data_IF_903808469771
#
_entry.id   IF_903808469771
#
_cell.length_a   1.000
_cell.length_b   1.000
_cell.length_c   1.000
_cell.angle_alpha   90.00
_cell.angle_beta   90.00
_cell.angle_gamma   90.00
#
_symmetry.space_group_name_H-M   'P 1'
#
loop_
_entity.id
_entity.type
_entity.pdbx_description
1 polymer ?
#
# COMPACT_ATOMS: atom_id res chain seq x y z
N UNK A 1 -0.97 45.80 -51.14
CA UNK A 1 -0.72 45.34 -52.83
C UNK A 1 -1.51 43.70 -52.81
N UNK A 2 -1.66 43.06 -53.55
CA UNK A 2 -2.69 41.64 -53.39
C UNK A 2 -2.81 40.31 -52.06
N UNK A 3 -3.94 40.55 -51.78
CA UNK A 3 -4.48 39.56 -50.94
C UNK A 3 -5.27 38.59 -52.01
N UNK A 4 -4.95 37.04 -51.85
CA UNK A 4 -5.70 36.17 -51.94
C UNK A 4 -6.77 35.68 -51.57
N UNK A 5 -8.13 35.64 -51.86
CA UNK A 5 -9.43 35.22 -50.97
C UNK A 5 -10.15 34.07 -51.02
N UNK A 6 -10.61 33.89 -49.44
CA UNK A 6 -10.99 31.97 -49.21
C UNK A 6 -12.86 32.37 -49.72
N UNK A 7 -13.06 30.90 -50.13
CA UNK A 7 -14.39 30.54 -50.50
C UNK A 7 -14.89 29.68 -50.30
N UNK A 8 -16.22 29.65 -49.24
CA UNK A 8 -16.86 28.69 -48.69
C UNK A 8 -17.72 28.31 -49.37
N UNK A 9 -18.14 27.12 -49.43
CA UNK A 9 -19.20 26.37 -50.42
C UNK A 9 -19.86 25.68 -49.68
N UNK A 10 -21.56 25.83 -49.73
CA UNK A 10 -22.73 25.56 -48.98
C UNK A 10 -23.54 24.42 -49.66
N UNK A 11 -23.89 23.57 -50.06
CA UNK A 11 -25.29 23.16 -50.75
C UNK A 11 -25.78 22.20 -49.97
N UNK A 12 -27.62 22.33 -50.65
CA UNK A 12 -28.51 21.85 -49.38
C UNK A 12 -28.92 20.27 -49.64
N UNK A 13 -30.33 20.37 -49.07
CA UNK A 13 -30.63 18.46 -48.61
C UNK A 13 -31.46 17.96 -49.17
N UNK A 14 -31.65 16.61 -49.78
CA UNK A 14 -32.65 16.17 -50.22
C UNK A 14 -33.17 14.96 -49.81
N UNK A 15 -34.34 14.74 -48.66
CA UNK A 15 -34.71 14.05 -47.92
C UNK A 15 -35.69 12.71 -48.93
N UNK A 16 -35.09 11.28 -48.51
CA UNK A 16 -36.48 10.46 -48.98
C UNK A 16 -36.79 10.14 -47.82
N UNK A 17 -38.15 9.70 -47.92
CA UNK A 17 -38.68 9.23 -46.19
C UNK A 17 -38.72 7.37 -46.83
N UNK A 18 -37.99 6.67 -46.06
CA UNK A 18 -38.44 5.14 -45.67
C UNK A 18 -38.87 4.95 -44.40
N UNK A 19 -39.83 4.13 -43.76
CA UNK A 19 -40.21 4.17 -42.35
C UNK A 19 -40.01 3.21 -41.76
N UNK A 20 -39.70 4.43 -40.19
CA UNK A 20 -39.32 3.33 -39.26
C UNK A 20 -40.49 2.81 -38.49
N UNK A 21 -40.29 1.01 -38.55
CA UNK A 21 -40.77 0.30 -37.77
C UNK A 21 -40.22 0.00 -36.87
N UNK A 22 -40.91 1.11 -35.63
CA UNK A 22 -40.38 0.86 -34.57
C UNK A 22 -41.12 -1.12 -33.59
N UNK A 23 -39.91 -1.81 -34.14
CA UNK A 23 -39.89 -2.86 -33.45
C UNK A 23 -39.41 -2.85 -32.21
N UNK A 24 -40.44 -3.05 -30.74
CA UNK A 24 -40.22 -2.77 -29.50
C UNK A 24 -39.97 -4.79 -28.97
N UNK A 25 -38.63 -5.04 -29.60
CA UNK A 25 -38.37 -6.64 -28.75
C UNK A 25 -38.24 -5.91 -27.15
N UNK A 26 -39.64 -6.48 -27.01
CA UNK A 26 -39.39 -7.42 -25.50
C UNK A 26 -38.61 -8.04 -24.78
N UNK A 27 -37.27 -7.23 -24.67
CA UNK A 27 -36.58 -8.63 -23.88
C UNK A 27 -37.21 -8.93 -22.48
N UNK A 28 -37.82 -10.02 -22.25
CA UNK A 28 -37.81 -10.68 -21.21
C UNK A 28 -36.88 -11.22 -20.37
N UNK A 29 -36.78 -10.05 -19.00
CA UNK A 29 -35.57 -10.48 -18.29
C UNK A 29 -35.67 -11.84 -17.60
N UNK A 30 -34.65 -12.90 -18.13
CA UNK A 30 -35.41 -13.92 -17.20
C UNK A 30 -34.39 -14.38 -16.15
N UNK A 31 -34.69 -14.27 -15.05
CA UNK A 31 -34.15 -14.29 -13.73
C UNK A 31 -33.17 -15.62 -13.76
N UNK A 32 -31.57 -15.83 -13.33
CA UNK A 32 -31.44 -16.95 -13.41
C UNK A 32 -31.76 -17.32 -12.17
N UNK A 33 -31.30 -18.80 -12.13
CA UNK A 33 -31.92 -19.57 -11.04
C UNK A 33 -31.22 -19.86 -9.78
N UNK A 34 -31.46 -19.33 -8.53
CA UNK A 34 -30.48 -18.87 -7.46
C UNK A 34 -29.38 -19.48 -7.28
N UNK A 35 -28.05 -19.04 -7.44
CA UNK A 35 -27.11 -19.72 -7.14
C UNK A 35 -27.57 -20.99 -5.89
N UNK A 36 -26.65 -21.86 -6.14
CA UNK A 36 -26.96 -23.19 -5.42
C UNK A 36 -26.06 -22.31 -4.13
N UNK A 37 -26.24 -22.76 -2.92
CA UNK A 37 -25.70 -22.36 -1.53
C UNK A 37 -23.82 -22.14 -1.48
N UNK A 38 -22.84 -21.89 -0.86
CA UNK A 38 -21.56 -22.19 -0.79
C UNK A 38 -22.23 -24.06 0.31
N UNK A 39 -21.29 -24.76 -0.57
CA UNK A 39 -21.09 -25.80 0.19
C UNK A 39 -20.33 -25.60 1.59
N UNK A 40 -20.60 -26.24 2.64
CA UNK A 40 -20.18 -25.68 3.84
C UNK A 40 -18.45 -25.85 4.19
N UNK A 41 -18.38 -24.48 4.09
CA UNK A 41 -16.65 -24.46 4.89
C UNK A 41 -16.10 -25.49 6.05
N UNK A 42 -15.45 -26.47 5.42
CA UNK A 42 -15.15 -27.19 6.82
C UNK A 42 -14.40 -26.33 7.67
N UNK A 43 -14.81 -26.92 9.22
CA UNK A 43 -14.04 -26.10 9.79
C UNK A 43 -12.71 -25.97 10.53
N UNK A 44 -12.10 -26.71 9.58
CA UNK A 44 -10.63 -26.92 9.06
C UNK A 44 -10.38 -25.42 8.60
N UNK A 45 -11.17 -25.20 7.19
CA UNK A 45 -10.83 -23.55 6.77
C UNK A 45 -10.74 -22.58 7.52
N UNK A 46 -11.79 -22.75 8.96
CA UNK A 46 -12.05 -21.73 9.78
C UNK A 46 -10.65 -21.15 10.84
N UNK A 47 -9.64 -21.96 10.63
CA UNK A 47 -8.43 -21.74 11.54
C UNK A 47 -7.89 -20.82 11.05
N UNK A 48 -7.40 -19.51 11.65
CA UNK A 48 -6.67 -18.76 11.11
C UNK A 48 -5.30 -18.74 10.80
N UNK A 49 -5.07 -19.05 9.93
CA UNK A 49 -3.68 -19.02 9.69
C UNK A 49 -2.36 -18.99 10.28
N UNK A 50 -1.57 -19.77 11.31
CA UNK A 50 -0.89 -19.14 11.73
C UNK A 50 0.79 -19.18 11.16
N UNK A 51 1.19 -17.67 10.71
CA UNK A 51 2.72 -17.69 10.06
C UNK A 51 3.48 -18.98 10.88
N UNK A 52 4.64 -19.56 10.05
CA UNK A 52 5.18 -20.62 10.05
C UNK A 52 6.66 -20.14 9.61
N UNK A 53 6.98 -18.81 9.98
CA UNK A 53 8.34 -18.23 9.79
C UNK A 53 8.34 -16.93 10.50
N UNK A 54 10.08 -16.92 10.40
CA UNK A 54 10.73 -15.50 11.39
C UNK A 54 10.25 -14.23 10.88
N UNK A 55 9.79 -14.06 9.73
CA UNK A 55 9.09 -12.93 9.04
C UNK A 55 7.93 -12.41 9.83
N UNK A 56 7.85 -10.58 9.70
CA UNK A 56 7.15 -9.83 9.95
C UNK A 56 6.31 -8.76 9.23
N UNK A 57 6.06 -9.01 8.16
CA UNK A 57 5.82 -8.35 6.69
C UNK A 57 5.26 -7.20 6.71
N UNK A 58 3.87 -7.26 7.88
CA UNK A 58 2.94 -6.37 7.86
C UNK A 58 2.66 -5.90 9.22
N UNK A 59 2.18 -4.78 9.38
CA UNK A 59 2.18 -3.92 10.72
C UNK A 59 1.96 -4.82 11.74
N UNK A 60 1.06 -6.21 11.32
CA UNK A 60 0.51 -6.52 13.04
C UNK A 60 0.82 -7.99 12.75
N UNK A 61 2.41 -8.29 12.01
CA UNK A 61 3.04 -9.40 11.40
C UNK A 61 2.07 -10.54 11.04
N UNK A 62 0.63 -10.52 10.52
CA UNK A 62 0.24 -11.19 9.91
C UNK A 62 -0.75 -10.93 9.38
N UNK A 63 -1.42 -11.16 7.81
CA UNK A 63 -3.05 -10.45 7.54
C UNK A 63 -4.32 -10.66 8.72
N UNK A 64 -3.94 -12.01 9.58
CA UNK A 64 -4.99 -12.13 10.32
C UNK A 64 -5.01 -11.25 11.60
N UNK A 65 -4.09 -10.25 11.41
CA UNK A 65 -3.77 -9.08 12.68
C UNK A 65 -3.64 -9.78 14.47
N UNK A 66 -3.04 -10.88 14.59
CA UNK A 66 -3.30 -11.62 16.10
C UNK A 66 -2.18 -11.09 16.52
N UNK A 67 -0.95 -10.24 15.96
CA UNK A 67 0.46 -9.80 16.48
C UNK A 67 0.97 -11.21 17.52
N UNK A 68 0.93 -12.93 16.85
CA UNK A 68 1.69 -13.77 17.62
C UNK A 68 2.74 -14.07 16.58
N UNK A 69 3.48 -14.63 17.24
CA UNK A 69 5.30 -15.36 16.59
C UNK A 69 4.93 -16.44 17.02
N UNK A 70 5.44 -17.29 16.54
CA UNK A 70 5.53 -18.54 16.81
C UNK A 70 6.90 -18.87 17.00
N UNK A 71 7.64 -18.16 17.16
CA UNK A 71 9.14 -18.24 17.47
C UNK A 71 9.21 -18.73 19.25
N UNK A 72 10.21 -19.81 19.67
CA UNK A 72 10.30 -20.18 20.74
C UNK A 72 11.40 -20.18 21.45
N UNK A 73 12.77 -19.14 20.70
CA UNK A 73 14.47 -19.51 21.29
C UNK A 73 14.12 -18.35 22.47
N UNK A 74 13.30 -17.37 22.18
CA UNK A 74 12.56 -17.04 23.66
C UNK A 74 11.50 -17.27 24.47
N UNK A 75 11.81 -17.44 25.86
CA UNK A 75 10.60 -18.11 26.38
C UNK A 75 10.70 -17.72 28.11
N UNK A 76 9.91 -18.23 28.63
CA UNK A 76 9.46 -18.10 30.42
C UNK A 76 10.83 -18.36 31.21
N UNK A 77 11.86 -19.07 30.66
CA UNK A 77 13.07 -19.88 31.28
C UNK A 77 14.40 -18.82 30.92
N UNK A 78 14.12 -18.26 29.81
CA UNK A 78 15.82 -17.31 29.12
C UNK A 78 15.21 -16.03 28.83
N UNK A 79 14.41 -15.50 29.28
CA UNK A 79 13.99 -14.19 28.79
C UNK A 79 14.48 -13.04 29.80
N UNK A 80 15.01 -13.39 31.18
CA UNK A 80 15.39 -12.45 31.71
C UNK A 80 16.89 -12.42 31.51
N UNK A 81 17.60 -13.12 30.71
CA UNK A 81 18.85 -12.79 30.26
C UNK A 81 19.12 -12.53 28.95
N UNK A 82 18.05 -11.91 28.51
CA UNK A 82 18.22 -10.63 27.22
C UNK A 82 19.41 -9.33 28.05
N UNK A 83 19.72 -9.31 26.71
CA UNK A 83 20.51 -8.15 26.42
C UNK A 83 20.63 -7.49 25.65
N UNK A 84 20.80 -5.89 25.40
CA UNK A 84 20.37 -5.01 24.22
C UNK A 84 21.98 -5.32 23.39
N UNK A 85 21.13 -5.84 22.19
CA UNK A 85 22.63 -6.41 21.38
C UNK A 85 22.46 -4.87 20.23
N UNK A 86 21.89 -4.25 19.75
CA UNK A 86 22.00 -3.00 19.31
C UNK A 86 21.38 -1.94 19.74
N UNK A 87 21.24 -0.19 19.01
CA UNK A 87 20.35 0.66 19.46
C UNK A 87 20.58 1.44 17.92
N UNK A 88 19.70 1.99 17.42
CA UNK A 88 19.84 3.03 16.17
C UNK A 88 19.08 4.54 16.47
N UNK A 89 19.66 5.02 16.33
CA UNK A 89 19.15 6.84 16.59
C UNK A 89 18.66 7.33 15.51
N UNK A 90 17.13 7.27 15.38
CA UNK A 90 17.16 8.17 14.09
C UNK A 90 17.20 9.74 14.29
N UNK A 91 17.17 10.21 15.01
CA UNK A 91 17.33 11.44 15.26
C UNK A 91 15.74 12.39 14.64
N UNK A 92 14.80 11.76 14.29
CA UNK A 92 13.48 11.99 14.05
C UNK A 92 12.59 12.61 15.19
N UNK A 93 13.19 13.19 16.85
CA UNK A 93 12.57 13.36 17.36
C UNK A 93 12.28 14.76 17.41
N UNK A 94 10.83 15.44 17.94
CA UNK A 94 11.17 17.57 18.51
C UNK A 94 10.08 17.07 19.40
N UNK A 95 10.40 17.92 20.48
CA UNK A 95 9.84 18.23 21.65
C UNK A 95 8.40 19.33 21.79
N UNK A 96 8.39 19.69 20.28
CA UNK A 96 7.41 20.70 19.88
C UNK A 96 8.28 22.15 20.31
N UNK A 97 8.92 22.62 20.68
CA UNK A 97 10.09 23.48 20.95
C UNK A 97 10.77 23.89 19.94
N UNK A 98 9.97 25.25 19.23
CA UNK A 98 10.47 25.52 18.04
C UNK A 98 9.75 25.87 16.60
N UNK A 99 9.91 25.60 15.91
CA UNK A 99 9.21 25.14 14.19
C UNK A 99 9.08 23.89 14.16
N UNK A 100 9.42 22.98 14.71
CA UNK A 100 8.87 21.63 14.55
C UNK A 100 7.87 21.48 15.16
N UNK A 101 6.64 20.81 14.64
CA UNK A 101 5.41 20.09 15.88
C UNK A 101 6.23 18.82 16.60
N UNK A 102 5.83 18.72 17.61
CA UNK A 102 5.73 17.75 18.39
C UNK A 102 6.03 16.12 18.01
N UNK A 103 7.03 15.47 18.01
CA UNK A 103 6.73 14.23 17.44
C UNK A 103 6.48 12.68 18.20
N UNK A 104 5.81 11.83 17.67
CA UNK A 104 5.24 10.95 18.47
C UNK A 104 5.27 9.20 17.87
N UNK A 105 6.21 8.95 18.43
CA UNK A 105 6.44 7.28 17.70
C UNK A 105 5.38 6.26 17.88
N UNK A 106 4.70 5.82 16.50
CA UNK A 106 3.59 4.46 16.81
C UNK A 106 4.27 3.86 15.86
N UNK A 107 5.35 3.33 14.88
CA UNK A 107 5.70 3.23 13.79
C UNK A 107 6.22 1.37 14.08
N UNK A 108 5.49 0.16 13.67
CA UNK A 108 5.83 -1.35 14.25
C UNK A 108 7.25 -1.19 13.07
N UNK A 109 7.73 -1.41 13.39
CA UNK A 109 8.83 -2.08 12.01
C UNK A 109 8.38 -3.09 11.75
N UNK A 110 9.00 -3.43 10.50
CA UNK A 110 8.49 -4.76 9.44
C UNK A 110 9.71 -4.82 9.10
N UNK A 111 9.67 -6.85 9.39
CA UNK A 111 10.65 -7.46 8.98
C UNK A 111 10.71 -8.97 8.18
N UNK A 112 10.87 -7.83 6.67
CA UNK A 112 11.13 -9.52 5.12
C UNK A 112 11.97 -9.06 4.44
N UNK A 113 12.60 -10.30 3.95
CA UNK A 113 13.64 -10.46 3.08
C UNK A 113 14.88 -10.10 3.46
N UNK A 114 14.87 -10.61 4.90
CA UNK A 114 16.59 -10.36 6.08
C UNK A 114 16.98 -8.60 6.22
N UNK A 115 15.88 -8.01 6.31
CA UNK A 115 15.62 -6.58 6.40
C UNK A 115 14.81 -5.69 7.25
N UNK A 116 15.03 -5.29 8.01
CA UNK A 116 14.27 -4.16 9.17
C UNK A 116 13.94 -3.27 8.56
N UNK A 117 12.77 -2.81 8.57
CA UNK A 117 12.32 -1.54 7.83
C UNK A 117 11.73 -0.83 9.16
N UNK A 118 11.57 0.51 8.79
CA UNK A 118 11.34 1.35 9.88
C UNK A 118 10.71 2.80 9.43
N UNK A 119 9.66 3.09 9.66
CA UNK A 119 9.01 4.17 9.33
C UNK A 119 9.34 5.47 10.71
N UNK A 120 9.74 6.44 10.25
CA UNK A 120 9.83 7.73 11.11
C UNK A 120 8.79 8.59 11.53
N UNK A 121 8.60 9.29 12.70
CA UNK A 121 7.86 10.21 12.59
C UNK A 121 7.85 11.76 11.71
N UNK A 122 9.21 11.95 11.30
CA UNK A 122 9.94 12.51 10.09
C UNK A 122 9.32 12.08 8.31
N UNK A 123 8.35 11.01 8.81
CA UNK A 123 8.05 10.27 7.25
C UNK A 123 9.40 9.63 6.33
N UNK A 124 10.62 9.59 7.34
CA UNK A 124 11.69 8.42 6.27
C UNK A 124 11.37 7.29 6.75
N UNK A 125 12.11 6.42 5.85
CA UNK A 125 11.83 4.98 5.91
C UNK A 125 13.29 4.71 5.65
N UNK A 126 13.53 3.50 6.87
CA UNK A 126 15.23 3.35 7.37
C UNK A 126 15.07 1.92 6.67
N UNK A 127 15.81 1.35 6.47
CA UNK A 127 16.11 -0.15 6.16
C UNK A 127 17.59 -0.63 7.12
N UNK A 128 17.49 -1.19 7.56
CA UNK A 128 18.93 -1.98 8.68
C UNK A 128 18.59 -3.35 8.62
N UNK A 129 19.84 -3.62 8.57
CA UNK A 129 20.84 -4.82 8.93
C UNK A 129 19.66 -5.66 10.48
N UNK A 130 19.07 -6.72 10.42
CA UNK A 130 18.55 -7.21 11.61
C UNK A 130 19.90 -7.31 12.57
N UNK A 131 20.78 -7.92 12.09
CA UNK A 131 21.92 -8.57 13.03
C UNK A 131 23.04 -7.43 13.95
N UNK A 132 22.84 -6.35 12.81
CA UNK A 132 24.05 -5.26 13.33
C UNK A 132 23.23 -4.04 13.79
N UNK A 133 22.03 -3.60 12.95
CA UNK A 133 21.52 -2.32 13.26
C UNK A 133 22.16 -1.38 12.38
N UNK A 134 23.10 -1.87 11.25
CA UNK A 134 23.99 -1.00 10.29
C UNK A 134 22.68 -0.37 9.38
N UNK A 135 22.61 0.62 9.33
CA UNK A 135 21.92 1.27 8.12
C UNK A 135 22.19 0.87 6.57
N UNK A 136 21.12 -0.05 6.21
CA UNK A 136 21.16 -0.39 4.33
C UNK A 136 21.41 0.72 3.96
N UNK A 137 20.01 1.25 3.95
CA UNK A 137 19.83 2.67 3.25
C UNK A 137 19.06 3.72 3.84
N UNK A 138 18.63 4.86 3.76
CA UNK A 138 17.64 5.94 3.90
C UNK A 138 16.95 6.30 2.96
N UNK A 139 15.50 6.47 3.09
CA UNK A 139 14.82 7.16 2.22
C UNK A 139 13.60 8.49 2.75
N UNK A 140 14.25 9.57 2.20
CA UNK A 140 13.61 11.05 2.85
C UNK A 140 12.85 10.99 1.83
N UNK A 141 10.84 11.29 2.36
CA UNK A 141 10.19 11.87 1.19
C UNK A 141 9.79 13.07 1.25
N UNK A 142 10.68 13.92 2.01
CA UNK A 142 11.17 15.26 2.20
C UNK A 142 9.43 16.09 2.37
N UNK A 143 8.98 15.37 2.86
CA UNK A 143 7.39 15.40 3.26
C UNK A 143 7.38 16.68 4.92
N UNK A 144 6.96 17.97 4.17
CA UNK A 144 6.57 19.15 4.82
C UNK A 144 6.47 18.09 6.88
N UNK A 145 7.10 18.86 7.51
CA UNK A 145 7.23 18.77 9.03
C UNK A 145 6.15 19.81 9.66
N UNK A 146 4.82 19.49 8.95
CA UNK A 146 3.61 20.35 9.75
C UNK A 146 2.28 19.63 10.43
N UNK A 147 1.93 20.01 11.19
CA UNK A 147 0.91 19.46 12.01
C UNK A 147 -0.49 20.13 11.35
N UNK A 148 -1.12 18.84 11.07
CA UNK A 148 -2.01 18.74 10.37
C UNK A 148 -3.16 18.78 10.91
N UNK A 149 -4.04 17.69 11.04
CA UNK A 149 -5.41 17.34 11.54
C UNK A 149 -5.03 16.50 13.26
N UNK A 150 -3.43 16.13 13.12
CA UNK A 150 -3.30 15.94 14.76
C UNK A 150 -2.06 16.83 14.95
N UNK A 151 -1.41 17.31 16.65
CA UNK A 151 -1.21 18.26 17.15
C UNK A 151 0.39 17.17 16.90
N UNK A 152 0.63 16.52 16.88
CA UNK A 152 1.85 15.91 16.26
C UNK A 152 2.58 15.28 14.90
N UNK A 153 3.47 15.15 14.72
CA UNK A 153 3.93 14.29 13.63
C UNK A 153 4.18 13.11 13.93
N UNK A 154 3.59 12.20 13.46
CA UNK A 154 3.11 10.66 13.62
C UNK A 154 3.33 9.84 12.24
N UNK A 155 3.74 8.67 12.58
CA UNK A 155 3.68 7.36 11.13
C UNK A 155 3.25 6.05 12.27
N UNK A 156 2.21 5.63 11.20
CA UNK A 156 2.05 4.16 11.95
C UNK A 156 3.30 2.87 11.05
N UNK A 157 4.32 3.56 10.23
CA UNK A 157 5.61 2.61 9.82
C UNK A 157 4.76 2.50 8.52
N UNK A 158 5.30 1.35 7.51
CA UNK A 158 5.29 0.96 6.56
C UNK A 158 4.65 -0.36 5.77
N UNK A 159 4.35 -0.70 4.53
CA UNK A 159 3.76 -1.09 4.11
C UNK A 159 4.67 -2.23 3.24
N UNK A 160 5.26 -3.54 3.46
CA UNK A 160 6.01 -4.43 2.54
C UNK A 160 5.09 -5.19 1.31
N UNK A 161 5.73 -5.08 0.33
CA UNK A 161 5.03 -5.78 -0.79
C UNK A 161 6.70 -6.55 -2.18
N UNK A 162 6.21 -7.61 -2.22
CA UNK A 162 7.37 -8.17 -2.99
C UNK A 162 6.84 -8.87 -3.83
N UNK A 163 7.16 -8.73 -5.24
CA UNK A 163 7.03 -9.90 -6.29
C UNK A 163 7.40 -11.35 -6.63
N UNK A 164 6.50 -12.06 -6.38
CA UNK A 164 7.42 -13.38 -6.42
C UNK A 164 7.76 -13.72 -7.62
N UNK A 165 7.51 -13.52 -8.27
CA UNK A 165 8.12 -13.86 -9.91
C UNK A 165 8.12 -12.52 -10.34
N UNK A 166 9.46 -11.82 -10.84
CA UNK A 166 9.44 -10.75 -12.24
C UNK A 166 9.07 -10.77 -13.08
N UNK A 167 8.41 -10.20 -13.40
CA UNK A 167 7.33 -10.12 -14.68
C UNK A 167 8.03 -9.36 -15.18
N UNK A 168 8.41 -9.86 -16.59
CA UNK A 168 9.15 -8.40 -17.55
C UNK A 168 8.15 -7.50 -17.27
N UNK A 169 9.05 -6.08 -16.74
CA UNK A 169 8.31 -4.98 -17.21
C UNK A 169 7.93 -4.65 -18.72
N UNK A 170 6.57 -4.51 -18.32
CA UNK A 170 5.94 -4.36 -19.62
C UNK A 170 6.71 -2.75 -20.37
N UNK A 171 6.86 -3.11 -21.68
CA UNK A 171 7.53 -1.89 -22.61
C UNK A 171 7.03 -0.34 -21.81
N UNK A 172 7.87 0.02 -21.36
CA UNK A 172 7.77 1.72 -20.92
C UNK A 172 6.86 2.09 -21.69
N UNK A 173 5.25 2.22 -21.68
CA UNK A 173 4.75 3.83 -22.16
C UNK A 173 5.19 4.70 -20.99
N UNK A 174 5.76 5.73 -21.02
CA UNK A 174 6.23 6.78 -20.33
C UNK A 174 4.98 7.17 -19.16
N UNK A 175 5.49 7.51 -17.98
CA UNK A 175 4.61 8.09 -16.72
C UNK A 175 3.99 7.01 -16.08
N UNK A 176 4.81 6.37 -15.22
CA UNK A 176 4.03 6.30 -13.88
C UNK A 176 4.30 7.03 -13.12
N UNK A 177 4.16 7.58 -12.48
CA UNK A 177 4.12 8.75 -11.50
C UNK A 177 3.60 7.59 -9.76
N UNK A 178 4.44 7.35 -9.65
CA UNK A 178 3.82 6.62 -8.31
C UNK A 178 3.40 7.25 -7.28
N UNK A 179 2.01 7.96 -7.10
CA UNK A 179 1.70 8.24 -5.76
C UNK A 179 1.57 7.35 -4.54
N UNK A 180 2.66 8.69 -3.65
CA UNK A 180 2.68 7.89 -2.13
C UNK A 180 1.06 8.70 -1.75
#
# INVERSE_FOLDING_TARGET
MNGIKKHILTAPALCLLAGVSNAYAQDTYTVPPPLLAPSSVSAEDARIPIPSGKEWDSFHGQLSSQKYSPLTQINKDNVGKLTKVWQYFTGDMSTGTGKIPPSVWSATPIFANDTLYVGTPFYRIIALEPETGKEKWTYDTKSPLVAETQPALKSRGVAYWQEKTRKPAWPARRSCTWAI
#
